data_IF_875389254281
#
_entry.id   IF_875389254281
#
_cell.length_a   1.000
_cell.length_b   1.000
_cell.length_c   1.000
_cell.angle_alpha   90.00
_cell.angle_beta   90.00
_cell.angle_gamma   90.00
#
_symmetry.space_group_name_H-M   'P 1'
#
loop_
_entity.id
_entity.type
_entity.pdbx_description
1 polymer ?
#
# COMPACT_ATOMS: atom_id res chain seq x y z
N UNK A 1 42.70 -35.86 44.15
CA UNK A 1 41.94 -36.65 44.29
C UNK A 1 40.18 -36.98 43.98
N UNK A 2 40.09 -37.97 43.09
CA UNK A 2 39.22 -38.36 42.59
C UNK A 2 37.67 -38.16 43.46
N UNK A 3 36.43 -37.53 43.07
CA UNK A 3 35.33 -37.92 43.72
C UNK A 3 34.11 -38.11 42.98
N UNK A 4 33.90 -39.22 41.99
CA UNK A 4 33.01 -40.07 41.62
C UNK A 4 31.53 -39.85 42.63
N UNK A 5 30.66 -39.61 42.37
CA UNK A 5 29.37 -40.08 42.62
C UNK A 5 28.39 -39.76 41.47
N UNK A 6 28.23 -41.01 40.36
CA UNK A 6 27.20 -41.52 40.42
C UNK A 6 25.38 -41.22 40.79
N UNK A 7 25.31 -41.51 39.64
CA UNK A 7 23.41 -41.37 39.04
C UNK A 7 22.40 -41.73 40.13
N UNK A 8 21.47 -41.71 39.90
CA UNK A 8 20.00 -42.63 39.47
C UNK A 8 19.32 -41.71 38.42
N UNK A 9 18.88 -42.57 37.56
CA UNK A 9 17.79 -42.67 36.34
C UNK A 9 16.21 -43.02 37.17
N UNK A 10 15.03 -42.57 36.84
CA UNK A 10 13.96 -43.17 36.97
C UNK A 10 13.13 -41.85 36.51
N UNK A 11 12.04 -41.91 35.51
CA UNK A 11 11.09 -43.20 34.99
C UNK A 11 10.47 -42.65 34.44
N UNK A 12 10.14 -42.36 33.02
CA UNK A 12 8.65 -42.10 33.09
C UNK A 12 7.42 -42.96 32.92
N UNK A 13 6.57 -42.88 33.96
CA UNK A 13 5.18 -44.00 33.35
C UNK A 13 3.79 -43.08 33.23
N UNK A 14 3.53 -43.06 31.54
CA UNK A 14 2.17 -42.85 31.20
C UNK A 14 0.82 -43.19 32.36
N UNK A 15 0.20 -42.09 32.82
CA UNK A 15 -1.12 -42.68 32.88
C UNK A 15 -1.97 -42.22 31.87
N UNK A 16 -2.62 -42.73 31.05
CA UNK A 16 -4.10 -42.40 30.52
C UNK A 16 -5.10 -42.44 31.28
N UNK A 17 -5.74 -41.28 30.92
CA UNK A 17 -7.19 -40.86 31.75
C UNK A 17 -7.62 -41.79 30.81
N UNK A 18 -8.45 -42.86 30.90
CA UNK A 18 -9.58 -43.21 30.36
C UNK A 18 -11.16 -42.74 30.75
N UNK A 19 -11.79 -41.64 29.93
CA UNK A 19 -12.97 -41.62 30.49
C UNK A 19 -13.62 -42.10 30.42
N UNK A 20 -14.29 -43.08 31.11
CA UNK A 20 -15.72 -43.77 31.47
C UNK A 20 -16.84 -42.69 30.96
N UNK A 21 -17.59 -42.89 30.05
CA UNK A 21 -19.16 -42.06 30.06
C UNK A 21 -20.04 -42.90 30.65
N UNK A 22 -20.35 -42.87 31.40
CA UNK A 22 -21.92 -44.01 31.59
C UNK A 22 -23.30 -42.93 31.17
N UNK A 23 -23.57 -43.44 30.52
CA UNK A 23 -24.79 -42.58 29.72
C UNK A 23 -26.00 -43.27 30.82
N UNK A 24 -26.53 -41.95 31.51
CA UNK A 24 -28.00 -41.88 32.12
C UNK A 24 -28.55 -41.09 31.51
N UNK A 25 -29.88 -41.81 30.86
CA UNK A 25 -30.91 -41.03 30.17
C UNK A 25 -31.37 -40.15 31.00
N UNK A 26 -32.52 -38.66 30.20
CA UNK A 26 -33.74 -38.15 30.61
C UNK A 26 -33.05 -37.42 31.28
N UNK A 27 -33.07 -35.63 31.12
CA UNK A 27 -33.69 -34.42 31.42
C UNK A 27 -33.77 -33.69 29.84
N UNK A 28 -34.22 -32.93 29.57
CA UNK A 28 -34.25 -31.86 28.43
C UNK A 28 -32.89 -30.93 29.00
N UNK A 29 -32.01 -31.27 27.21
CA UNK A 29 -30.68 -30.33 27.67
C UNK A 29 -31.64 -29.02 26.98
N UNK A 30 -31.62 -27.55 27.49
CA UNK A 30 -31.62 -26.30 27.23
C UNK A 30 -30.25 -26.62 26.73
N UNK A 31 -29.93 -26.36 25.13
CA UNK A 31 -28.91 -26.55 24.37
C UNK A 31 -28.49 -24.83 24.56
N UNK A 32 -27.86 -25.11 25.77
CA UNK A 32 -27.43 -23.63 25.18
C UNK A 32 -25.86 -23.77 24.29
N UNK A 33 -26.30 -23.03 23.08
CA UNK A 33 -25.72 -22.90 21.72
C UNK A 33 -24.80 -22.38 22.61
N UNK A 34 -23.41 -23.25 22.82
CA UNK A 34 -21.90 -22.64 22.73
C UNK A 34 -22.04 -21.68 21.65
N UNK A 35 -21.01 -21.38 21.69
CA UNK A 35 -21.03 -20.35 20.37
C UNK A 35 -19.91 -21.39 19.66
N UNK A 36 -20.01 -21.71 18.28
CA UNK A 36 -19.18 -22.47 17.65
C UNK A 36 -18.11 -21.46 17.53
N UNK A 37 -16.69 -21.69 17.96
CA UNK A 37 -15.37 -21.19 17.73
C UNK A 37 -15.41 -20.73 16.55
N UNK A 38 -15.69 -19.13 16.21
CA UNK A 38 -15.79 -18.95 15.01
C UNK A 38 -14.12 -18.97 14.22
N UNK A 39 -13.65 -19.15 12.98
CA UNK A 39 -12.68 -19.89 12.71
C UNK A 39 -11.67 -18.51 12.54
N UNK A 40 -10.72 -18.42 13.02
CA UNK A 40 -10.13 -16.95 13.33
C UNK A 40 -9.72 -16.45 11.82
N UNK A 41 -9.60 -18.07 10.96
CA UNK A 41 -9.67 -17.35 9.15
C UNK A 41 -10.85 -17.22 8.38
N UNK A 42 -11.56 -17.15 9.51
CA UNK A 42 -12.87 -16.98 8.43
C UNK A 42 -12.94 -15.38 7.65
N UNK A 43 -13.46 -15.44 6.66
CA UNK A 43 -13.40 -13.69 5.94
C UNK A 43 -11.96 -13.46 5.56
N UNK A 44 -10.88 -14.29 5.77
CA UNK A 44 -9.86 -13.71 5.35
C UNK A 44 -9.54 -14.13 4.08
N UNK A 45 -10.35 -13.98 2.61
CA UNK A 45 -9.87 -15.00 1.51
C UNK A 45 -8.87 -14.67 0.74
N UNK A 46 -8.19 -13.53 0.85
CA UNK A 46 -7.37 -12.74 -0.32
C UNK A 46 -6.42 -12.57 0.35
N UNK A 47 -5.40 -13.93 -0.08
CA UNK A 47 -4.03 -13.51 -0.39
C UNK A 47 -2.83 -12.63 -0.58
N UNK A 48 -2.26 -11.48 0.42
CA UNK A 48 -1.65 -10.62 -0.36
C UNK A 48 -0.62 -10.98 -1.06
N UNK A 49 -0.06 -11.04 -3.00
CA UNK A 49 1.19 -12.04 -3.34
C UNK A 49 2.42 -11.04 -2.84
N UNK A 50 2.10 -9.68 -2.70
CA UNK A 50 3.69 -9.15 -2.22
C UNK A 50 3.79 -9.32 -0.67
N UNK A 51 5.07 -10.13 -0.44
CA UNK A 51 4.92 -10.23 1.16
C UNK A 51 5.35 -8.83 1.77
N UNK A 52 5.91 -7.90 0.95
CA UNK A 52 6.59 -6.77 1.44
C UNK A 52 5.40 -5.86 1.99
N UNK A 53 4.28 -5.77 1.48
CA UNK A 53 3.24 -4.73 1.54
C UNK A 53 2.31 -5.64 2.21
N UNK A 54 2.24 -7.03 2.49
CA UNK A 54 1.16 -7.65 3.97
C UNK A 54 1.60 -7.49 5.00
N UNK A 55 3.41 -7.92 4.98
CA UNK A 55 3.83 -7.64 6.32
C UNK A 55 3.69 -5.78 6.89
N UNK A 56 3.91 -5.42 6.07
CA UNK A 56 3.50 -3.49 6.05
C UNK A 56 2.73 -3.18 6.77
N UNK A 57 1.15 -3.51 6.16
CA UNK A 57 -0.37 -3.99 6.80
C UNK A 57 -0.24 -4.37 7.93
N UNK A 58 0.36 -5.42 8.58
CA UNK A 58 0.61 -6.03 9.64
C UNK A 58 0.64 -4.83 10.40
N UNK A 59 2.44 -4.57 10.77
CA UNK A 59 2.92 -3.74 11.06
C UNK A 59 2.69 -2.42 11.28
N UNK A 60 1.67 -1.83 10.98
CA UNK A 60 0.82 -1.10 10.82
C UNK A 60 -0.43 -1.37 11.20
N UNK A 61 -0.44 -2.24 11.96
CA UNK A 61 -2.04 -2.53 12.04
C UNK A 61 -3.05 -2.47 11.66
N UNK A 62 -3.10 -2.61 10.37
CA UNK A 62 -4.38 -2.55 9.78
C UNK A 62 -5.60 -3.37 9.74
N UNK A 63 -6.71 -3.11 10.11
CA UNK A 63 -7.74 -4.18 10.52
C UNK A 63 -7.93 -5.59 8.97
N UNK A 64 -8.49 -5.88 9.58
CA UNK A 64 -8.65 -7.20 8.54
C UNK A 64 -7.25 -7.37 8.10
N UNK A 65 -6.27 -6.97 7.97
CA UNK A 65 -4.84 -7.73 7.76
C UNK A 65 -4.42 -8.71 9.03
N UNK A 66 -4.08 -10.00 8.90
CA UNK A 66 -3.31 -11.36 8.95
C UNK A 66 -2.08 -11.68 8.49
N UNK A 67 -0.85 -12.67 9.39
CA UNK A 67 -0.51 -13.07 8.95
C UNK A 67 -0.28 -14.55 9.56
N UNK A 68 -0.47 -15.69 8.55
CA UNK A 68 -0.25 -16.64 8.83
C UNK A 68 0.84 -17.66 8.17
N UNK A 69 0.57 -18.81 8.76
CA UNK A 69 1.99 -19.82 8.91
C UNK A 69 1.38 -20.76 7.97
N UNK A 70 1.79 -20.83 6.38
CA UNK A 70 1.11 -21.94 5.45
C UNK A 70 2.24 -23.15 5.41
N UNK A 71 1.11 -24.20 5.24
CA UNK A 71 2.68 -25.43 4.52
C UNK A 71 2.57 -25.39 3.06
N UNK A 72 3.31 -25.19 2.64
CA UNK A 72 3.48 -25.11 0.72
C UNK A 72 3.47 -26.13 0.25
N UNK A 73 3.04 -26.93 -0.89
CA UNK A 73 3.25 -28.65 -1.32
C UNK A 73 4.46 -28.82 -1.22
N UNK A 74 5.49 -28.58 -1.20
CA UNK A 74 7.03 -28.92 -0.75
C UNK A 74 6.79 -29.02 0.64
N UNK A 75 6.06 -29.09 1.16
CA UNK A 75 6.38 -29.35 2.91
C UNK A 75 6.79 -28.34 3.87
N UNK A 76 7.54 -27.28 2.97
CA UNK A 76 8.38 -26.17 3.33
C UNK A 76 7.37 -25.31 4.00
N UNK A 77 7.17 -24.72 5.26
CA UNK A 77 6.58 -23.63 6.24
C UNK A 77 7.40 -22.17 5.83
N UNK A 78 5.91 -21.39 4.86
CA UNK A 78 6.10 -20.03 4.20
C UNK A 78 5.22 -19.16 5.29
N UNK A 79 5.33 -17.56 6.16
CA UNK A 79 4.69 -16.95 6.30
C UNK A 79 3.91 -16.20 4.98
N UNK A 80 2.77 -16.36 5.28
CA UNK A 80 1.85 -15.52 3.89
C UNK A 80 0.77 -14.48 4.94
N UNK A 81 0.46 -13.69 4.08
CA UNK A 81 -0.12 -12.40 4.64
C UNK A 81 -2.10 -12.58 3.85
N UNK A 82 -2.76 -12.62 5.05
CA UNK A 82 -4.60 -12.27 4.19
C UNK A 82 -5.19 -11.25 4.81
N UNK A 83 -5.80 -10.57 3.48
CA UNK A 83 -7.20 -10.12 3.59
C UNK A 83 -8.32 -10.46 4.20
N UNK A 84 -9.39 -10.25 4.97
CA UNK A 84 -10.48 -10.19 5.37
C UNK A 84 -11.16 -8.70 4.29
N UNK A 85 -11.52 -8.69 2.71
CA UNK A 85 -12.27 -7.79 2.30
C UNK A 85 -13.08 -6.97 2.75
N UNK A 86 -14.16 -7.38 3.55
CA UNK A 86 -14.85 -7.05 4.43
C UNK A 86 -14.71 -5.98 5.40
N UNK A 87 -13.73 -6.03 6.16
CA UNK A 87 -12.73 -5.31 7.04
C UNK A 87 -12.32 -4.44 6.72
N UNK A 88 -11.61 -4.67 5.97
CA UNK A 88 -10.82 -3.29 4.91
C UNK A 88 -11.36 -2.13 4.81
N UNK A 89 -12.83 -2.62 4.34
CA UNK A 89 -13.33 -1.24 3.75
C UNK A 89 -13.11 -0.04 4.10
N UNK A 90 -13.47 0.09 5.39
CA UNK A 90 -13.30 1.51 6.34
C UNK A 90 -11.83 2.23 6.57
N UNK A 91 -10.92 1.30 5.90
CA UNK A 91 -9.60 1.81 6.33
C UNK A 91 -9.60 2.91 5.30
N UNK A 92 -9.17 4.25 6.00
CA UNK A 92 -8.97 5.44 5.17
C UNK A 92 -7.82 5.89 4.56
N UNK A 93 -6.73 5.31 5.42
CA UNK A 93 -5.51 5.92 5.36
C UNK A 93 -4.05 4.59 4.88
N UNK A 94 -3.69 4.27 3.75
CA UNK A 94 -2.47 3.94 3.64
C UNK A 94 -1.01 3.97 3.39
N UNK A 95 -0.14 3.71 4.17
CA UNK A 95 0.87 4.82 4.46
C UNK A 95 1.98 3.80 4.44
N UNK A 96 3.26 3.16 2.98
CA UNK A 96 3.53 2.71 2.73
C UNK A 96 5.25 3.32 2.10
N UNK A 97 5.65 3.41 2.97
CA UNK A 97 6.79 4.04 2.57
C UNK A 97 8.50 3.67 3.13
N UNK A 98 9.09 3.36 2.14
CA UNK A 98 10.42 2.83 2.24
C UNK A 98 11.65 3.63 1.70
N UNK A 99 11.64 4.95 2.19
CA UNK A 99 12.81 5.25 2.37
C UNK A 99 13.55 4.69 3.59
N UNK A 100 15.10 5.91 3.54
CA UNK A 100 15.55 4.94 4.86
C UNK A 100 15.45 5.30 5.92
N UNK A 101 15.06 6.35 6.06
CA UNK A 101 14.69 6.38 7.55
C UNK A 101 13.70 5.43 8.00
N UNK A 102 12.84 5.36 7.22
CA UNK A 102 11.43 4.00 7.47
C UNK A 102 11.65 2.80 7.40
N UNK A 103 12.53 2.38 6.63
CA UNK A 103 13.41 1.21 6.30
C UNK A 103 14.03 0.69 7.45
N UNK A 104 14.75 1.77 8.50
CA UNK A 104 15.35 1.39 9.65
C UNK A 104 14.65 1.12 10.81
N UNK A 105 13.16 2.12 10.43
CA UNK A 105 12.66 2.10 11.66
C UNK A 105 11.67 0.37 11.80
N UNK A 106 11.40 0.06 10.56
CA UNK A 106 10.41 -1.01 10.36
C UNK A 106 11.72 -2.33 10.82
N UNK A 107 13.05 -2.34 10.16
CA UNK A 107 13.91 -3.09 10.93
C UNK A 107 14.34 -3.57 12.30
N UNK A 108 14.22 -1.77 13.12
CA UNK A 108 14.21 -2.13 14.43
C UNK A 108 12.98 -2.48 15.41
N UNK A 109 11.94 -2.78 14.34
CA UNK A 109 10.79 -3.16 14.71
C UNK A 109 10.80 -4.60 14.30
N UNK A 110 11.60 -5.40 13.51
CA UNK A 110 11.97 -6.68 13.31
C UNK A 110 10.87 -7.27 12.29
N UNK A 111 10.60 -5.89 10.94
CA UNK A 111 9.98 -6.51 10.14
C UNK A 111 10.67 -6.66 9.61
N UNK A 112 10.46 -8.64 8.58
CA UNK A 112 11.39 -9.35 7.96
C UNK A 112 11.65 -8.51 6.25
N UNK A 113 10.27 -8.38 5.74
CA UNK A 113 10.62 -7.64 4.59
C UNK A 113 10.80 -5.88 4.87
N UNK A 114 11.88 -5.32 5.83
CA UNK A 114 12.16 -3.83 5.75
C UNK A 114 12.58 -3.06 4.43
N UNK A 115 14.01 -3.95 4.27
CA UNK A 115 14.21 -3.30 3.09
C UNK A 115 13.92 -3.96 2.15
N UNK A 116 12.95 -4.61 1.84
CA UNK A 116 12.52 -4.92 0.43
C UNK A 116 11.26 -4.07 -0.06
N UNK A 117 11.60 -4.07 -1.02
CA UNK A 117 10.53 -2.55 -1.88
C UNK A 117 9.62 -3.65 -2.36
N UNK A 118 8.08 -2.64 -1.97
CA UNK A 118 6.58 -3.18 -2.38
C UNK A 118 6.96 -2.93 -4.12
N UNK A 119 6.33 -4.34 -4.80
CA UNK A 119 6.58 -4.27 -6.42
C UNK A 119 4.92 -4.48 -6.61
N UNK A 120 3.82 -4.86 -5.67
CA UNK A 120 2.63 -5.30 -6.47
C UNK A 120 1.80 -4.82 -5.00
N UNK A 121 0.48 -3.94 -5.38
CA UNK A 121 -0.87 -3.96 -3.96
C UNK A 121 -1.61 -4.34 -4.95
N UNK A 122 -1.77 -5.39 -5.32
CA UNK A 122 -2.68 -6.41 -5.14
C UNK A 122 -3.45 -6.75 -4.03
N UNK A 123 -5.16 -6.54 -3.95
CA UNK A 123 -6.01 -6.50 -2.48
C UNK A 123 -6.19 -4.85 -2.14
N UNK A 124 -5.20 -3.61 -2.88
CA UNK A 124 -5.64 -2.49 -2.64
C UNK A 124 -7.08 -1.94 -3.35
N UNK A 125 -7.56 -2.83 -3.80
CA UNK A 125 -9.16 -3.00 -4.91
C UNK A 125 -10.28 -2.91 -3.69
N UNK A 126 -9.80 -3.78 -2.77
CA UNK A 126 -10.77 -3.64 -1.21
C UNK A 126 -10.64 -2.73 -0.23
N UNK A 127 -10.09 -2.01 -1.13
CA UNK A 127 -9.87 -0.55 0.91
C UNK A 127 -10.98 0.47 -0.26
N UNK A 128 -11.82 0.53 -0.14
CA UNK A 128 -13.08 1.06 -1.08
C UNK A 128 -12.68 2.18 -0.46
N UNK A 129 -12.94 2.84 0.85
CA UNK A 129 -13.14 3.85 2.45
C UNK A 129 -11.47 4.46 2.16
N UNK A 130 -10.74 4.43 1.05
CA UNK A 130 -9.29 4.53 1.29
C UNK A 130 -9.21 6.07 0.44
N UNK A 131 -9.24 7.24 1.67
CA UNK A 131 -8.99 8.61 1.29
C UNK A 131 -7.46 9.16 0.71
N UNK A 132 -6.56 8.09 1.40
CA UNK A 132 -5.00 8.53 1.34
C UNK A 132 -4.36 7.48 0.78
N UNK A 133 -3.44 7.41 -0.17
CA UNK A 133 -2.86 6.26 -0.44
C UNK A 133 -1.51 6.82 -0.49
N UNK A 134 -0.39 6.46 -0.08
CA UNK A 134 1.50 6.99 -0.38
C UNK A 134 2.03 5.58 -0.05
N UNK A 135 2.35 5.38 -1.22
CA UNK A 135 3.79 4.25 -1.53
C UNK A 135 4.82 5.11 -1.68
N UNK A 136 5.84 5.53 -1.06
CA UNK A 136 7.35 6.51 -1.20
C UNK A 136 8.09 5.56 -1.34
N UNK A 137 8.87 5.38 -2.33
CA UNK A 137 10.39 5.01 -2.40
C UNK A 137 10.29 3.07 -2.52
N UNK A 138 8.91 2.72 -3.33
CA UNK A 138 8.82 1.68 -3.74
C UNK A 138 9.31 1.00 -4.92
N UNK A 139 8.88 -0.15 -5.69
CA UNK A 139 9.54 -0.47 -6.78
C UNK A 139 8.16 -1.25 -7.66
N UNK A 140 6.98 -0.34 -6.76
CA UNK A 140 5.80 -1.04 -7.78
C UNK A 140 6.03 -0.16 -9.13
N UNK A 141 5.47 -1.33 -10.28
CA UNK A 141 5.66 -0.90 -11.71
C UNK A 141 4.34 -0.68 -12.24
N UNK A 142 3.31 -1.15 -11.93
CA UNK A 142 1.64 -0.85 -12.46
C UNK A 142 0.98 -0.21 -10.68
N UNK A 143 -0.25 -0.07 -11.06
CA UNK A 143 -1.22 0.71 -10.04
C UNK A 143 -2.42 0.25 -10.93
N UNK A 144 -3.38 -0.20 -10.00
CA UNK A 144 -5.37 -0.29 -10.30
C UNK A 144 -6.00 0.88 -9.19
N UNK A 145 -5.98 1.43 -9.24
CA UNK A 145 -7.01 2.53 -8.95
C UNK A 145 -8.47 2.66 -8.55
N UNK A 146 -9.14 1.67 -9.83
CA UNK A 146 -10.56 2.03 -10.14
C UNK A 146 -11.41 1.68 -9.72
N UNK A 147 -11.12 1.01 -7.88
CA UNK A 147 -11.79 0.54 -7.42
C UNK A 147 -11.75 1.58 -6.15
N UNK A 148 -10.85 2.87 -6.29
CA UNK A 148 -10.35 3.63 -4.89
C UNK A 148 -11.31 4.86 -5.52
N UNK A 149 -12.63 4.88 -5.68
CA UNK A 149 -13.21 6.49 -5.97
C UNK A 149 -13.12 7.58 -5.29
N UNK A 150 -12.71 7.00 -3.51
CA UNK A 150 -12.69 7.93 -2.39
C UNK A 150 -12.22 8.37 -2.01
N UNK A 151 -10.48 8.09 -3.05
CA UNK A 151 -9.33 8.91 -3.08
C UNK A 151 -9.12 10.17 -3.17
N UNK A 152 -8.35 10.68 -2.03
CA UNK A 152 -8.29 12.06 -2.14
C UNK A 152 -7.03 12.81 -2.47
N UNK A 153 -5.97 11.90 -1.32
CA UNK A 153 -4.38 12.08 -2.31
C UNK A 153 -3.54 10.97 -2.02
N UNK A 154 -2.90 10.43 -3.43
CA UNK A 154 -2.22 9.95 -4.15
C UNK A 154 -0.88 10.47 -4.01
N UNK A 155 -0.08 9.67 -3.22
CA UNK A 155 1.84 10.19 -3.24
C UNK A 155 2.59 8.90 -3.29
N UNK A 156 2.99 9.03 -4.94
CA UNK A 156 3.82 7.48 -4.69
C UNK A 156 4.98 8.02 -5.76
N UNK A 157 5.73 8.99 -4.81
CA UNK A 157 7.36 9.06 -5.10
C UNK A 157 8.36 8.30 -5.16
N UNK A 158 9.02 8.40 -6.33
CA UNK A 158 10.24 7.25 -6.39
C UNK A 158 9.60 6.22 -6.45
N UNK A 159 8.21 6.03 -6.82
CA UNK A 159 7.75 4.42 -7.50
C UNK A 159 8.64 4.55 -8.95
N UNK A 160 8.31 3.59 -9.69
CA UNK A 160 8.76 2.87 -11.08
C UNK A 160 7.73 2.58 -12.12
N UNK A 161 6.36 3.05 -12.10
CA UNK A 161 5.14 3.48 -12.29
C UNK A 161 4.98 4.00 -13.45
N UNK A 162 4.92 2.96 -14.91
CA UNK A 162 5.52 3.54 -16.54
C UNK A 162 4.24 4.25 -17.15
N UNK A 163 3.10 3.40 -16.24
CA UNK A 163 1.53 4.67 -16.80
C UNK A 163 0.57 4.53 -15.76
N UNK A 164 0.33 5.98 -16.14
CA UNK A 164 -0.72 5.85 -14.22
C UNK A 164 -2.18 6.63 -14.76
N UNK A 165 -3.55 5.31 -14.86
CA UNK A 165 -4.43 5.74 -15.03
C UNK A 165 -5.47 6.52 -13.48
N UNK A 166 -5.43 7.75 -13.64
CA UNK A 166 -6.00 8.09 -12.08
C UNK A 166 -7.82 8.79 -12.78
N UNK A 167 -8.05 8.60 -13.83
CA UNK A 167 -9.10 8.86 -14.75
C UNK A 167 -10.91 8.24 -13.63
N UNK A 168 -10.43 6.99 -12.97
CA UNK A 168 -11.47 6.46 -11.80
C UNK A 168 -11.03 6.86 -10.50
N UNK A 169 -10.50 7.96 -9.89
CA UNK A 169 -10.68 8.82 -8.98
C UNK A 169 -11.06 9.93 -8.93
N UNK A 170 -12.21 10.57 -9.13
CA UNK A 170 -12.93 11.67 -9.48
C UNK A 170 -12.82 12.99 -8.20
N UNK A 171 -12.58 12.02 -6.72
CA UNK A 171 -11.93 13.42 -5.63
C UNK A 171 -10.59 13.06 -5.32
N UNK A 172 -9.59 13.06 -6.51
CA UNK A 172 -8.57 13.65 -6.02
C UNK A 172 -8.50 14.74 -5.99
N UNK A 173 -7.80 15.00 -4.62
CA UNK A 173 -7.45 16.81 -4.66
C UNK A 173 -5.82 16.92 -4.51
N UNK A 174 -5.17 15.76 -4.75
CA UNK A 174 -3.25 15.85 -4.29
C UNK A 174 -2.88 14.83 -5.39
N UNK A 175 -2.46 14.66 -6.41
CA UNK A 175 -1.37 13.82 -7.09
C UNK A 175 -0.01 14.25 -7.06
N UNK A 176 0.81 13.53 -6.00
CA UNK A 176 2.07 13.54 -5.97
C UNK A 176 3.06 12.24 -6.68
N UNK A 177 3.75 12.38 -8.04
CA UNK A 177 4.48 11.32 -8.75
C UNK A 177 5.79 11.79 -9.15
N UNK A 178 6.95 12.25 -8.21
CA UNK A 178 8.22 12.41 -8.68
C UNK A 178 8.84 11.07 -9.40
N UNK A 179 9.58 10.83 -10.79
CA UNK A 179 9.60 9.84 -11.02
C UNK A 179 10.57 9.32 -9.92
N UNK A 180 11.06 7.80 -9.95
CA UNK A 180 12.63 7.38 -10.20
C UNK A 180 13.40 7.14 -11.21
N UNK A 181 14.30 7.70 -10.87
CA UNK A 181 15.86 7.57 -11.63
C UNK A 181 16.01 5.79 -11.96
N UNK A 182 15.71 5.28 -10.90
CA UNK A 182 15.46 3.49 -11.46
C UNK A 182 14.38 2.82 -12.27
N UNK A 183 13.69 3.62 -12.70
CA UNK A 183 12.33 3.58 -13.69
C UNK A 183 12.91 3.07 -15.10
N UNK A 184 12.24 1.97 -15.73
CA UNK A 184 12.93 1.33 -16.92
C UNK A 184 11.88 2.32 -17.97
N UNK A 185 11.26 3.36 -17.78
CA UNK A 185 10.12 3.83 -18.18
C UNK A 185 9.80 5.17 -17.26
N UNK A 186 9.64 6.58 -17.89
CA UNK A 186 8.75 7.42 -17.91
C UNK A 186 7.57 8.03 -17.84
N UNK A 187 6.38 8.58 -16.84
CA UNK A 187 5.25 8.73 -17.70
C UNK A 187 5.64 10.52 -18.67
N UNK A 188 5.19 9.95 -20.15
CA UNK A 188 4.78 11.53 -20.88
C UNK A 188 3.62 11.42 -21.33
N UNK A 189 2.61 10.72 -20.72
CA UNK A 189 1.30 11.70 -20.73
C UNK A 189 0.44 11.31 -19.81
N UNK A 190 -0.44 11.74 -19.44
CA UNK A 190 -1.50 11.51 -18.17
C UNK A 190 -3.03 12.07 -18.37
N UNK A 191 -3.86 11.36 -18.00
CA UNK A 191 -5.05 11.95 -18.33
C UNK A 191 -5.74 12.36 -17.08
N UNK A 192 -5.85 13.66 -16.86
CA UNK A 192 -6.30 14.67 -15.77
C UNK A 192 -7.32 15.27 -15.99
N UNK A 193 -8.30 14.82 -17.42
CA UNK A 193 -9.49 15.25 -17.46
C UNK A 193 -11.12 14.85 -16.63
N UNK A 194 -11.29 13.71 -15.22
CA UNK A 194 -12.04 13.51 -14.35
C UNK A 194 -11.23 14.15 -13.12
N UNK A 195 -10.56 14.70 -13.17
CA UNK A 195 -9.56 14.92 -11.63
C UNK A 195 -9.69 16.26 -11.31
N UNK A 196 -11.21 17.12 -11.23
CA UNK A 196 -11.55 18.14 -11.21
C UNK A 196 -11.39 19.02 -10.35
N UNK A 197 -11.24 17.96 -8.90
CA UNK A 197 -10.96 18.67 -7.08
C UNK A 197 -9.58 18.89 -7.29
N UNK A 198 -8.87 18.82 -8.21
CA UNK A 198 -7.51 18.57 -7.80
C UNK A 198 -6.41 19.91 -7.60
N UNK A 199 -5.82 20.10 -6.93
CA UNK A 199 -5.49 21.42 -5.84
C UNK A 199 -4.12 21.27 -6.08
N UNK A 200 -3.64 20.09 -5.86
CA UNK A 200 -2.24 20.23 -5.85
C UNK A 200 -1.63 18.76 -7.32
N UNK A 201 0.01 19.57 -8.01
CA UNK A 201 0.10 18.44 -8.72
C UNK A 201 1.22 18.16 -9.13
N UNK A 202 2.03 17.31 -8.76
CA UNK A 202 3.73 16.95 -8.79
C UNK A 202 3.43 16.11 -9.72
N UNK A 203 3.95 16.57 -11.13
CA UNK A 203 4.65 15.53 -11.80
C UNK A 203 6.30 15.79 -12.27
N UNK A 204 7.10 16.04 -11.49
CA UNK A 204 8.34 16.33 -11.40
C UNK A 204 9.54 15.27 -11.82
N UNK A 205 10.76 15.45 -13.09
CA UNK A 205 11.06 14.37 -12.83
C UNK A 205 10.93 13.27 -13.94
N UNK A 206 9.94 13.55 -15.34
CA UNK A 206 9.27 12.80 -15.97
C UNK A 206 9.47 12.75 -17.04
N UNK A 207 8.90 12.60 -18.17
CA UNK A 207 9.27 12.79 -19.95
C UNK A 207 8.17 13.22 -20.26
N UNK A 208 7.49 14.55 -19.98
CA UNK A 208 6.26 14.84 -20.13
C UNK A 208 6.85 16.19 -21.35
N UNK A 209 6.52 16.26 -22.45
CA UNK A 209 7.01 17.46 -23.24
C UNK A 209 5.44 18.40 -23.37
N UNK A 210 3.98 18.46 -23.01
CA UNK A 210 3.25 19.05 -22.95
C UNK A 210 2.20 18.56 -21.72
N UNK A 211 1.33 18.97 -21.26
CA UNK A 211 0.35 18.87 -20.18
C UNK A 211 -0.94 19.26 -21.00
N UNK A 212 -2.02 18.49 -20.93
CA UNK A 212 -3.68 18.95 -20.87
C UNK A 212 -3.98 19.17 -19.52
N UNK A 213 -4.20 20.34 -19.03
CA UNK A 213 -4.61 21.02 -17.57
C UNK A 213 -5.98 21.81 -17.75
N UNK A 214 -6.45 21.57 -18.98
CA UNK A 214 -7.89 22.59 -18.95
C UNK A 214 -8.85 22.37 -18.39
N UNK A 215 -9.29 21.02 -17.72
CA UNK A 215 -10.02 20.81 -16.91
C UNK A 215 -10.06 21.05 -15.50
N UNK A 216 -8.83 21.06 -15.14
CA UNK A 216 -8.42 21.05 -13.41
C UNK A 216 -8.15 22.95 -13.16
N UNK A 217 -9.33 23.51 -13.52
CA UNK A 217 -9.75 24.73 -12.98
C UNK A 217 -10.03 24.77 -11.50
N UNK A 218 -9.55 23.57 -10.38
CA UNK A 218 -9.39 23.54 -8.66
C UNK A 218 -7.74 23.79 -8.44
N UNK A 219 -6.78 24.01 -9.21
CA UNK A 219 -5.72 23.86 -9.39
C UNK A 219 -4.91 25.46 -9.02
N UNK A 220 -4.84 25.69 -7.73
CA UNK A 220 -4.51 26.96 -6.50
C UNK A 220 -3.47 26.80 -6.10
N UNK A 221 -3.17 25.75 -5.60
CA UNK A 221 -2.00 25.77 -4.11
C UNK A 221 -1.03 25.39 -4.97
N UNK A 222 -0.68 24.20 -5.73
CA UNK A 222 0.78 24.01 -5.98
C UNK A 222 0.49 23.27 -7.30
N UNK A 223 1.75 23.71 -8.45
CA UNK A 223 1.95 23.05 -9.70
C UNK A 223 3.17 22.67 -9.55
N UNK A 224 4.13 21.32 -9.98
CA UNK A 224 5.43 20.85 -9.99
C UNK A 224 5.78 20.05 -11.21
N UNK A 225 6.12 20.89 -11.87
CA UNK A 225 6.28 19.86 -13.36
C UNK A 225 7.62 20.07 -13.91
N UNK A 226 8.39 20.39 -12.86
CA UNK A 226 10.13 20.59 -13.38
C UNK A 226 10.52 19.57 -13.38
N UNK A 227 12.10 19.75 -14.32
CA UNK A 227 12.31 18.52 -14.88
C UNK A 227 12.45 17.58 -15.55
N UNK A 228 10.98 18.04 -16.48
CA UNK A 228 10.40 17.39 -17.37
C UNK A 228 11.02 18.01 -18.63
N UNK A 229 11.09 17.66 -19.92
CA UNK A 229 11.33 18.10 -21.39
C UNK A 229 10.71 18.39 -21.48
N UNK A 230 10.53 19.92 -22.45
CA UNK A 230 9.63 20.70 -22.73
C UNK A 230 8.91 20.39 -24.35
N UNK A 231 9.02 21.77 -25.36
CA UNK A 231 8.22 21.36 -26.59
C UNK A 231 9.35 20.70 -27.32
N UNK A 232 10.64 21.26 -26.69
CA UNK A 232 11.83 20.67 -27.76
C UNK A 232 11.88 19.27 -27.33
N UNK A 233 11.31 18.58 -26.82
CA UNK A 233 11.86 17.24 -26.63
C UNK A 233 13.13 16.60 -26.04
N UNK A 234 14.42 17.85 -25.83
CA UNK A 234 14.94 17.31 -25.17
C UNK A 234 15.14 17.12 -23.70
N UNK A 235 15.50 16.17 -23.51
CA UNK A 235 15.63 15.25 -21.76
C UNK A 235 16.99 15.63 -21.11
N UNK A 236 17.74 16.52 -21.84
CA UNK A 236 18.91 17.17 -21.15
C UNK A 236 18.13 18.97 -21.15
N UNK A 237 17.35 19.17 -21.40
CA UNK A 237 16.75 20.55 -21.05
C UNK A 237 15.56 20.55 -19.71
N UNK A 238 15.08 21.47 -19.22
CA UNK A 238 13.69 21.22 -18.49
C UNK A 238 13.00 22.47 -18.43
N UNK A 239 12.23 22.43 -19.50
CA UNK A 239 11.53 23.46 -20.54
C UNK A 239 10.05 23.42 -20.66
N UNK A 240 9.47 22.29 -20.19
CA UNK A 240 7.86 22.42 -19.72
C UNK A 240 7.46 23.61 -19.24
N UNK A 241 6.05 24.01 -20.35
CA UNK A 241 5.60 25.31 -20.12
C UNK A 241 4.59 25.23 -19.34
N UNK A 242 3.99 25.61 -18.44
CA UNK A 242 2.65 25.70 -17.29
C UNK A 242 1.83 26.26 -18.25
N UNK A 243 0.66 25.97 -18.33
CA UNK A 243 -0.43 26.22 -19.01
C UNK A 243 -0.36 27.67 -19.22
N UNK A 244 -0.75 28.87 -19.45
CA UNK A 244 -0.72 30.28 -18.98
C UNK A 244 -2.29 30.49 -17.98
N UNK A 245 -3.16 30.00 -18.66
CA UNK A 245 -4.33 29.66 -17.79
C UNK A 245 -3.82 29.45 -16.30
N UNK A 246 -3.29 28.30 -16.48
CA UNK A 246 -3.03 27.71 -14.59
C UNK A 246 -1.78 28.38 -13.91
N UNK A 247 -0.77 28.78 -14.86
CA UNK A 247 0.02 29.51 -14.41
C UNK A 247 -0.94 30.92 -13.45
N UNK A 248 -1.67 31.39 -14.32
CA UNK A 248 -2.61 33.02 -13.48
C UNK A 248 -3.15 32.71 -12.35
N UNK A 249 -3.93 31.09 -12.65
CA UNK A 249 -5.05 30.60 -11.34
C UNK A 249 -4.21 29.97 -10.02
N UNK A 250 -2.77 29.84 -10.16
CA UNK A 250 -2.14 29.23 -9.31
C UNK A 250 -1.52 30.55 -8.33
N UNK A 251 -1.17 31.80 -9.81
CA UNK A 251 -0.54 32.89 -9.02
C UNK A 251 -2.08 33.68 -7.95
N UNK A 252 -2.73 33.45 -9.16
CA UNK A 252 -4.13 34.10 -7.96
C UNK A 252 -4.38 33.77 -6.98
N UNK A 253 -4.15 32.59 -6.88
CA UNK A 253 -4.78 31.35 -5.69
C UNK A 253 -3.27 31.71 -4.01
N UNK A 254 -2.53 32.86 -4.70
CA UNK A 254 -1.66 32.73 -3.49
C UNK A 254 -0.45 31.49 -3.67
N UNK A 255 -0.72 30.82 -4.55
CA UNK A 255 0.26 29.24 -4.91
C UNK A 255 1.48 29.18 -5.32
N UNK A 256 2.08 28.01 -5.40
CA UNK A 256 3.58 27.48 -5.65
C UNK A 256 3.61 27.15 -7.11
N UNK A 257 4.24 27.76 -8.20
CA UNK A 257 4.76 27.15 -8.80
C UNK A 257 6.35 26.19 -9.78
N UNK A 258 6.35 25.84 -9.86
CA UNK A 258 7.60 25.42 -10.27
C UNK A 258 8.10 24.37 -11.53
N UNK A 259 8.23 25.04 -12.65
CA UNK A 259 8.89 25.05 -13.97
C UNK A 259 8.83 26.03 -15.19
N UNK A 260 8.56 26.23 -16.14
CA UNK A 260 9.10 27.39 -16.86
C UNK A 260 7.73 28.22 -17.03
N UNK A 261 7.68 29.68 -16.83
CA UNK A 261 6.49 30.71 -17.15
C UNK A 261 6.75 30.91 -18.28
N UNK A 262 5.21 30.70 -18.49
CA UNK A 262 5.14 31.09 -19.96
C UNK A 262 5.27 32.46 -20.29
N UNK A 263 5.80 33.21 -21.21
CA UNK A 263 5.70 34.69 -21.77
C UNK A 263 4.76 35.23 -22.14
#
# INVERSE_FOLDING_TARGET
>A
MTMTTMHPSFGFLSTAAACVFLFVSCAKTDDVDLPIPVDPNEGYTFQVPDRAFGEYMVYRGIPGVQQRMDTLETGALQTNFYLNPDLVVGVNALSLSKTSSNVSALEAAGVATAAQKIQDLSGVEFFTGLDTLIVTSNDLVSLDLSANIDLVELSMNFCKVEALDVTGCPNLKKLRFRASSQANALLSDIDLSNNLQLRHLHLRSHAFTSIDLSANTALIEEVDLSENPGPDGNTGTSDIVIPAAIYDQVQAGGGVLLGVIPE
#
